data_IF_144884878420
#
_entry.id   IF_144884878420
#
_cell.length_a   1.000
_cell.length_b   1.000
_cell.length_c   1.000
_cell.angle_alpha   90.00
_cell.angle_beta   90.00
_cell.angle_gamma   90.00
#
_symmetry.space_group_name_H-M   'P 1'
#
loop_
_entity.id
_entity.type
_entity.pdbx_description
1 polymer ?
#
# COMPACT_ATOMS: atom_id res chain seq x y z
N UNK A 1 14.20 -41.98 96.31
CA UNK A 1 15.36 -42.58 95.20
C UNK A 1 15.99 -41.30 94.18
N UNK A 2 17.18 -40.92 94.52
CA UNK A 2 17.64 -39.94 94.01
C UNK A 2 17.82 -39.78 92.47
N UNK A 3 17.45 -38.74 91.80
CA UNK A 3 17.15 -39.06 90.47
C UNK A 3 19.15 -38.43 90.09
N UNK A 4 19.54 -39.50 89.90
CA UNK A 4 21.34 -38.86 88.91
C UNK A 4 21.58 -40.23 87.89
N UNK A 5 20.74 -40.06 87.02
CA UNK A 5 21.71 -39.92 86.00
C UNK A 5 21.01 -39.03 85.04
N UNK A 6 21.54 -37.99 85.13
CA UNK A 6 21.19 -36.29 85.20
C UNK A 6 21.96 -36.53 83.32
N UNK A 7 23.26 -37.29 83.27
CA UNK A 7 23.75 -37.45 82.21
C UNK A 7 23.61 -38.15 81.14
N UNK A 8 22.65 -39.00 81.34
CA UNK A 8 22.07 -39.73 80.54
C UNK A 8 20.87 -38.95 79.58
N UNK A 9 20.04 -38.48 80.40
CA UNK A 9 18.77 -37.20 80.14
C UNK A 9 19.21 -35.80 79.55
N UNK A 10 20.58 -35.61 79.51
CA UNK A 10 21.17 -34.47 79.45
C UNK A 10 21.54 -34.99 77.92
N UNK A 11 22.45 -36.02 77.42
CA UNK A 11 22.78 -36.67 76.41
C UNK A 11 21.79 -36.84 75.61
N UNK A 12 20.74 -37.17 76.25
CA UNK A 12 19.67 -37.70 74.98
C UNK A 12 18.66 -36.50 74.50
N UNK A 13 19.28 -35.28 75.37
CA UNK A 13 18.12 -34.12 75.09
C UNK A 13 19.61 -33.13 73.60
N UNK A 14 20.93 -33.01 74.37
CA UNK A 14 21.76 -32.81 72.97
C UNK A 14 22.06 -33.47 72.23
N UNK A 15 21.66 -35.06 71.90
CA UNK A 15 21.79 -35.57 70.80
C UNK A 15 20.29 -35.20 69.79
N UNK A 16 19.03 -35.20 70.51
CA UNK A 16 17.65 -34.66 70.40
C UNK A 16 17.91 -33.03 68.83
N UNK A 17 18.42 -32.30 70.42
CA UNK A 17 19.30 -30.97 69.98
C UNK A 17 19.98 -31.11 68.52
N UNK A 18 20.79 -31.37 68.61
CA UNK A 18 21.77 -31.76 67.48
C UNK A 18 21.44 -32.34 66.16
N UNK A 19 19.98 -33.13 66.05
CA UNK A 19 19.85 -33.66 64.79
C UNK A 19 18.28 -32.68 64.51
N UNK A 20 17.81 -32.19 65.50
CA UNK A 20 16.55 -30.97 65.04
C UNK A 20 17.07 -29.80 64.55
N UNK A 21 18.26 -29.40 64.65
CA UNK A 21 19.05 -28.32 64.65
C UNK A 21 19.87 -28.79 63.45
N UNK A 22 20.61 -30.08 63.03
CA UNK A 22 21.01 -30.00 61.88
C UNK A 22 20.13 -30.61 60.68
N UNK A 23 18.54 -30.99 60.56
CA UNK A 23 17.27 -31.06 59.85
C UNK A 23 17.10 -29.14 59.85
N UNK A 24 17.20 -28.55 60.58
CA UNK A 24 16.67 -27.42 60.24
C UNK A 24 17.56 -26.08 59.28
N UNK A 25 19.01 -26.47 59.54
CA UNK A 25 20.28 -25.79 59.13
C UNK A 25 20.13 -26.51 57.55
N UNK A 26 20.08 -27.47 57.24
CA UNK A 26 19.62 -28.16 56.22
C UNK A 26 18.80 -27.90 54.97
N UNK A 27 17.22 -27.57 56.10
CA UNK A 27 16.06 -26.99 55.46
C UNK A 27 16.36 -25.67 55.20
N UNK A 28 16.95 -24.70 55.59
CA UNK A 28 17.38 -23.05 55.95
C UNK A 28 18.78 -23.10 54.47
N UNK A 29 19.03 -24.25 54.87
CA UNK A 29 20.23 -23.71 53.47
C UNK A 29 19.54 -24.24 52.26
N UNK A 30 18.59 -25.12 52.56
CA UNK A 30 18.09 -25.51 50.91
C UNK A 30 16.61 -23.71 50.48
N UNK A 31 16.65 -23.11 51.52
CA UNK A 31 15.55 -21.93 51.53
C UNK A 31 16.63 -21.02 51.15
N UNK A 32 17.38 -20.68 51.26
CA UNK A 32 18.44 -19.96 51.10
C UNK A 32 19.28 -19.67 50.02
N UNK A 33 19.40 -21.22 49.14
CA UNK A 33 20.23 -21.10 48.39
C UNK A 33 19.21 -21.17 46.57
N UNK A 34 18.15 -20.18 47.18
CA UNK A 34 17.15 -19.67 45.99
C UNK A 34 16.52 -20.90 45.81
N UNK A 35 15.46 -20.99 45.97
CA UNK A 35 14.04 -21.77 46.08
C UNK A 35 13.55 -21.75 44.46
N UNK A 36 14.10 -23.15 43.72
CA UNK A 36 13.73 -23.37 42.68
C UNK A 36 12.02 -23.41 42.32
N UNK A 37 11.37 -22.37 41.35
CA UNK A 37 10.31 -22.47 41.24
C UNK A 37 9.73 -23.83 40.39
N UNK A 38 8.84 -24.14 40.55
CA UNK A 38 7.96 -24.82 39.18
C UNK A 38 7.17 -24.55 38.87
N UNK A 39 7.40 -23.91 37.31
CA UNK A 39 6.47 -23.22 36.83
C UNK A 39 5.59 -23.64 36.14
N UNK A 40 5.59 -25.18 35.66
CA UNK A 40 4.28 -25.73 35.50
C UNK A 40 4.04 -27.43 36.03
N UNK A 41 3.06 -28.15 35.61
CA UNK A 41 2.90 -29.12 36.83
C UNK A 41 3.93 -30.73 35.39
N UNK A 42 4.23 -29.84 34.46
CA UNK A 42 5.41 -31.07 33.83
C UNK A 42 6.08 -31.32 33.78
N UNK A 43 6.65 -29.90 34.15
CA UNK A 43 8.00 -29.48 34.81
C UNK A 43 8.81 -30.67 36.12
N UNK A 44 9.61 -31.05 35.90
CA UNK A 44 10.05 -32.32 36.65
C UNK A 44 11.59 -31.69 37.67
N UNK A 45 12.27 -30.45 37.14
CA UNK A 45 12.97 -30.18 38.09
C UNK A 45 13.45 -28.73 38.73
N UNK A 46 13.59 -28.55 39.39
CA UNK A 46 13.71 -27.06 40.10
C UNK A 46 15.15 -26.55 39.57
N UNK A 47 14.29 -24.86 39.49
CA UNK A 47 15.22 -24.09 38.77
C UNK A 47 14.48 -22.55 39.16
N UNK A 48 15.46 -21.25 39.19
CA UNK A 48 15.11 -20.61 39.58
C UNK A 48 14.44 -19.67 38.64
N UNK A 49 13.44 -18.81 38.49
CA UNK A 49 12.36 -18.47 37.94
C UNK A 49 12.88 -17.97 36.55
N UNK A 50 13.85 -17.82 36.35
CA UNK A 50 14.82 -16.59 35.08
C UNK A 50 15.05 -18.18 34.29
N UNK A 51 15.50 -19.30 35.17
CA UNK A 51 16.19 -20.89 34.04
C UNK A 51 14.73 -21.08 33.45
N UNK A 52 14.05 -20.91 34.39
CA UNK A 52 12.25 -21.40 34.00
C UNK A 52 11.28 -20.95 32.53
N UNK A 53 11.44 -19.71 32.98
CA UNK A 53 10.50 -18.63 32.18
C UNK A 53 11.39 -18.37 30.61
N UNK A 54 12.66 -18.98 31.17
CA UNK A 54 13.13 -18.69 29.85
C UNK A 54 13.55 -19.74 28.45
N UNK A 55 13.12 -20.62 28.34
CA UNK A 55 13.13 -21.42 27.52
C UNK A 55 12.62 -21.55 26.40
N UNK A 56 13.28 -20.20 25.40
CA UNK A 56 13.07 -19.96 24.23
C UNK A 56 13.95 -18.93 23.93
N UNK A 57 14.56 -18.43 22.85
CA UNK A 57 15.15 -17.21 22.57
C UNK A 57 13.84 -16.23 21.89
N UNK A 58 13.65 -14.64 22.60
CA UNK A 58 12.68 -14.29 22.32
C UNK A 58 12.40 -13.44 23.50
N UNK A 59 12.48 -13.42 24.71
CA UNK A 59 11.77 -12.68 25.51
C UNK A 59 13.23 -12.89 26.97
N UNK A 60 13.76 -11.33 27.05
CA UNK A 60 14.70 -11.81 28.20
C UNK A 60 14.29 -11.01 29.63
N UNK A 61 14.52 -11.43 30.68
CA UNK A 61 14.36 -10.73 31.66
C UNK A 61 15.89 -10.29 32.00
N UNK A 62 16.07 -8.91 32.30
CA UNK A 62 17.17 -8.41 32.64
C UNK A 62 17.02 -7.94 33.88
N UNK A 63 18.18 -8.19 34.38
CA UNK A 63 18.10 -7.68 35.97
C UNK A 63 18.83 -6.31 36.02
N UNK A 64 18.50 -5.04 36.54
CA UNK A 64 19.23 -3.83 36.34
C UNK A 64 19.59 -3.86 38.05
N UNK A 65 20.31 -2.98 37.89
CA UNK A 65 21.07 -2.42 39.13
C UNK A 65 21.16 -3.42 40.22
N UNK A 66 21.89 -4.22 39.87
CA UNK A 66 22.28 -5.47 40.85
C UNK A 66 22.79 -4.88 41.79
N UNK A 67 22.84 -5.59 43.41
CA UNK A 67 23.22 -5.14 44.33
C UNK A 67 22.44 -3.56 45.37
N UNK A 68 21.61 -3.23 44.58
CA UNK A 68 20.97 -2.40 45.38
C UNK A 68 19.28 -2.49 45.01
N UNK A 69 18.43 -1.32 45.04
CA UNK A 69 17.29 -1.33 44.61
C UNK A 69 17.08 -2.17 43.02
N UNK A 70 17.17 -3.27 43.08
CA UNK A 70 17.05 -4.36 41.83
C UNK A 70 15.64 -4.16 41.02
N UNK A 71 15.84 -3.39 39.59
CA UNK A 71 14.17 -3.68 38.70
C UNK A 71 14.43 -4.83 38.02
N UNK A 72 13.85 -4.92 37.25
CA UNK A 72 13.53 -5.93 36.06
C UNK A 72 13.36 -5.19 34.77
N UNK A 73 13.67 -5.18 33.90
CA UNK A 73 13.08 -5.06 32.27
C UNK A 73 12.81 -6.30 32.06
N UNK A 74 11.42 -6.55 31.39
CA UNK A 74 10.75 -7.73 30.28
C UNK A 74 11.93 -7.18 28.89
N UNK A 75 12.07 -7.38 28.33
CA UNK A 75 12.76 -7.43 27.08
C UNK A 75 12.59 -8.08 25.87
N UNK A 76 12.32 -7.38 24.51
CA UNK A 76 11.60 -8.44 23.55
C UNK A 76 12.90 -7.98 22.65
N UNK A 77 13.51 -9.17 21.68
CA UNK A 77 15.11 -8.79 21.11
C UNK A 77 13.93 -8.69 19.37
N UNK A 78 13.69 -7.98 18.94
CA UNK A 78 13.26 -7.43 17.08
C UNK A 78 14.65 -8.11 16.38
N UNK A 79 14.13 -7.97 15.27
CA UNK A 79 14.80 -8.04 13.96
C UNK A 79 15.70 -6.43 14.20
N UNK A 80 17.49 -6.56 14.01
CA UNK A 80 17.84 -5.24 13.73
C UNK A 80 17.19 -4.82 12.08
N UNK A 81 17.34 -3.66 11.95
CA UNK A 81 17.46 -2.66 11.01
C UNK A 81 17.39 -3.61 9.52
N UNK A 82 19.00 -4.26 9.23
CA UNK A 82 19.61 -4.62 8.35
C UNK A 82 19.09 -5.87 8.21
N UNK A 83 18.55 -6.77 9.19
CA UNK A 83 17.55 -7.74 8.97
C UNK A 83 16.01 -8.01 8.67
N UNK A 84 15.43 -6.78 9.01
CA UNK A 84 14.43 -6.06 8.73
C UNK A 84 14.42 -5.76 6.98
N UNK A 85 15.08 -5.07 6.51
CA UNK A 85 15.79 -4.81 5.20
C UNK A 85 15.97 -5.97 4.54
N UNK A 86 16.46 -7.00 5.01
CA UNK A 86 17.02 -8.58 4.24
C UNK A 86 15.91 -9.01 4.14
N UNK A 87 14.84 -9.12 5.00
CA UNK A 87 13.23 -10.12 5.22
C UNK A 87 14.23 -11.24 5.74
N UNK A 88 15.62 -11.73 6.17
CA UNK A 88 15.60 -13.56 6.15
C UNK A 88 15.83 -13.96 7.86
N UNK A 89 15.41 -12.66 8.42
CA UNK A 89 15.44 -13.59 10.34
C UNK A 89 13.83 -13.83 10.62
N UNK A 90 13.70 -15.08 10.57
CA UNK A 90 12.40 -16.08 11.36
C UNK A 90 12.65 -16.37 12.76
N UNK A 91 13.91 -16.28 13.22
CA UNK A 91 13.39 -16.82 14.71
C UNK A 91 13.45 -15.86 15.76
N UNK A 92 13.16 -14.23 15.24
CA UNK A 92 12.90 -13.49 16.73
C UNK A 92 11.11 -13.28 16.59
N UNK A 93 10.82 -13.16 17.85
CA UNK A 93 9.57 -12.91 18.29
C UNK A 93 8.64 -11.54 16.93
N UNK A 94 9.68 -11.18 16.95
CA UNK A 94 9.22 -9.69 15.95
C UNK A 94 9.77 -9.88 14.77
N UNK A 95 9.13 -10.43 13.90
CA UNK A 95 10.00 -10.70 12.36
C UNK A 95 10.16 -9.52 11.21
N UNK A 96 10.54 -9.23 10.19
CA UNK A 96 10.51 -8.47 9.33
C UNK A 96 9.11 -8.57 8.82
N UNK A 97 8.47 -9.63 8.87
CA UNK A 97 7.07 -10.24 8.42
C UNK A 97 6.16 -9.84 9.63
N UNK A 98 6.66 -10.28 10.65
CA UNK A 98 5.51 -9.04 12.15
C UNK A 98 5.26 -7.83 12.13
N UNK A 99 6.39 -7.36 12.08
CA UNK A 99 6.64 -5.77 11.51
C UNK A 99 5.63 -4.69 10.70
N UNK A 100 5.78 -5.86 9.48
CA UNK A 100 5.32 -5.00 8.36
C UNK A 100 3.73 -5.32 8.64
N UNK A 101 3.67 -6.59 9.48
CA UNK A 101 1.61 -6.65 9.48
C UNK A 101 1.32 -5.63 10.72
N UNK A 102 2.08 -5.35 11.74
CA UNK A 102 1.61 -4.65 12.73
C UNK A 102 1.70 -2.94 12.18
N UNK A 103 2.93 -2.31 11.47
CA UNK A 103 3.00 -1.02 11.41
C UNK A 103 2.80 -0.62 9.39
N UNK A 104 2.77 -1.58 9.26
CA UNK A 104 2.86 -1.39 7.38
C UNK A 104 1.70 -1.58 6.30
N UNK A 105 0.96 -2.94 6.50
CA UNK A 105 0.12 -2.69 5.54
C UNK A 105 -1.31 -2.34 4.91
N UNK A 106 -1.65 -0.97 5.22
CA UNK A 106 -3.09 -0.30 5.48
C UNK A 106 -2.38 0.35 3.95
N UNK A 107 -3.18 -0.29 2.71
CA UNK A 107 -2.51 0.34 1.64
C UNK A 107 -2.15 1.62 0.77
N UNK A 108 -0.53 1.60 1.58
CA UNK A 108 0.27 2.23 1.28
C UNK A 108 0.95 2.33 -0.30
N UNK A 109 0.85 3.40 -0.51
CA UNK A 109 1.45 3.77 -2.19
C UNK A 109 2.19 4.93 -1.91
N UNK A 110 3.93 4.87 -2.14
CA UNK A 110 4.69 6.07 -2.41
C UNK A 110 5.50 6.11 -3.53
N UNK A 111 5.62 7.21 -4.74
CA UNK A 111 6.51 6.63 -5.37
C UNK A 111 5.66 6.67 -6.81
N UNK A 112 6.64 5.64 -6.91
CA UNK A 112 5.14 4.75 -8.59
C UNK A 112 5.01 5.54 -9.01
N UNK A 113 5.54 6.63 -10.01
CA UNK A 113 4.86 7.87 -10.76
C UNK A 113 5.40 7.58 -11.95
N UNK A 114 4.25 7.94 -13.28
CA UNK A 114 4.13 7.47 -14.28
C UNK A 114 4.71 8.21 -15.00
N UNK A 115 5.25 8.32 -16.13
CA UNK A 115 5.79 9.42 -17.11
C UNK A 115 6.15 8.74 -18.60
N UNK A 116 5.67 9.43 -19.43
CA UNK A 116 6.10 8.97 -21.06
C UNK A 116 7.97 9.15 -20.87
N UNK A 117 8.66 8.26 -21.05
CA UNK A 117 10.23 8.16 -21.32
C UNK A 117 10.29 8.80 -22.73
N UNK A 118 11.85 8.70 -23.69
CA UNK A 118 12.63 9.16 -24.03
C UNK A 118 11.64 8.35 -25.94
N UNK A 119 11.50 7.59 -26.06
CA UNK A 119 9.74 6.57 -26.89
C UNK A 119 8.55 7.18 -26.07
N UNK A 120 8.72 8.35 -26.34
CA UNK A 120 7.00 8.56 -25.51
C UNK A 120 5.65 7.91 -26.49
N UNK A 121 6.20 6.74 -27.65
CA UNK A 121 4.89 6.46 -28.13
C UNK A 121 4.97 5.67 -27.38
N UNK A 122 5.06 4.01 -26.65
CA UNK A 122 5.20 2.75 -26.18
C UNK A 122 5.98 3.11 -25.43
N UNK A 123 6.44 3.99 -24.45
CA UNK A 123 7.40 3.44 -22.80
C UNK A 123 7.60 4.16 -21.81
N UNK A 124 6.96 3.77 -20.84
CA UNK A 124 6.87 4.32 -19.71
C UNK A 124 7.69 4.20 -18.58
N UNK A 125 8.00 5.12 -18.35
CA UNK A 125 8.87 5.28 -16.55
C UNK A 125 7.97 4.96 -15.42
N UNK A 126 8.51 4.57 -14.74
CA UNK A 126 8.02 4.10 -13.06
C UNK A 126 8.79 4.27 -12.02
N UNK A 127 8.94 5.38 -11.80
CA UNK A 127 9.62 5.90 -10.75
C UNK A 127 10.21 4.63 -9.63
N UNK A 128 11.40 4.69 -9.03
CA UNK A 128 11.21 3.97 -7.86
C UNK A 128 10.17 4.53 -6.36
N UNK A 129 10.25 3.66 -6.09
CA UNK A 129 8.87 3.42 -5.20
C UNK A 129 8.36 2.17 -4.23
N UNK A 130 7.03 2.50 -3.82
CA UNK A 130 6.95 0.85 -2.80
C UNK A 130 5.23 0.82 -2.60
N UNK A 131 4.57 -0.27 -3.24
CA UNK A 131 3.24 -0.56 -2.75
C UNK A 131 2.97 -1.22 -2.27
N UNK A 132 1.64 -1.67 -0.92
CA UNK A 132 1.02 -2.70 -0.62
C UNK A 132 0.59 -3.19 -1.67
N UNK A 133 0.27 -4.43 -1.98
CA UNK A 133 -0.34 -5.38 -2.90
C UNK A 133 -1.96 -5.37 -2.62
N UNK A 134 -2.61 -5.83 -3.88
CA UNK A 134 -3.76 -5.54 -3.70
C UNK A 134 -4.64 -6.33 -2.57
N UNK A 135 -3.98 -7.04 -2.14
CA UNK A 135 -4.53 -8.47 -0.75
C UNK A 135 -4.27 -7.47 0.56
N UNK A 136 -3.82 -6.75 0.56
CA UNK A 136 -2.80 -6.46 1.72
C UNK A 136 -2.11 -7.10 2.42
N UNK A 137 -1.11 -7.50 1.64
CA UNK A 137 -0.44 -8.66 2.15
C UNK A 137 1.17 -8.48 2.24
N UNK A 138 1.58 -8.14 1.06
CA UNK A 138 2.67 -8.01 0.96
C UNK A 138 3.46 -6.28 0.29
N UNK A 139 4.71 -6.01 0.91
CA UNK A 139 4.83 -5.10 0.44
C UNK A 139 6.08 -5.52 -1.00
N UNK A 140 5.65 -4.28 -1.86
CA UNK A 140 6.12 -4.48 -3.00
C UNK A 140 6.92 -3.07 -3.10
N UNK A 141 8.19 -3.52 -3.67
CA UNK A 141 9.37 -2.23 -3.55
C UNK A 141 10.29 -2.19 -4.59
N UNK A 142 9.58 -1.52 -5.31
CA UNK A 142 10.70 -0.76 -6.91
C UNK A 142 11.78 0.09 -5.96
N UNK A 143 13.17 -0.92 -5.83
CA UNK A 143 14.22 -0.04 -5.41
C UNK A 143 14.81 1.31 -6.47
N UNK A 144 14.84 1.19 -7.92
CA UNK A 144 14.94 2.09 -8.94
C UNK A 144 13.80 2.00 -10.09
N UNK A 145 13.86 3.30 -10.55
CA UNK A 145 13.03 3.70 -11.71
C UNK A 145 13.16 1.91 -12.60
N UNK A 146 12.26 1.98 -13.40
CA UNK A 146 12.20 0.81 -14.95
C UNK A 146 11.38 1.32 -16.14
N UNK A 147 11.98 1.15 -17.17
CA UNK A 147 10.88 1.61 -18.06
C UNK A 147 10.48 0.43 -18.54
N UNK A 148 9.30 0.43 -18.60
CA UNK A 148 8.27 -0.69 -19.77
C UNK A 148 7.51 -0.33 -20.74
N UNK A 149 7.77 -1.06 -21.98
CA UNK A 149 7.69 -1.13 -23.43
C UNK A 149 6.03 -1.66 -23.63
N UNK A 150 5.15 -0.67 -24.20
CA UNK A 150 3.49 -2.02 -24.23
C UNK A 150 3.21 -2.48 -25.51
N UNK A 151 4.40 -2.34 -26.57
CA UNK A 151 4.28 -2.89 -28.05
C UNK A 151 4.79 -4.30 -27.87
N UNK A 152 5.61 -4.95 -26.99
CA UNK A 152 6.00 -6.37 -27.02
C UNK A 152 5.33 -6.81 -26.05
N UNK A 153 5.09 -8.10 -25.79
CA UNK A 153 4.94 -9.24 -24.93
C UNK A 153 5.69 -9.49 -24.10
N UNK A 154 5.81 -9.16 -22.69
CA UNK A 154 5.84 -9.02 -21.05
C UNK A 154 7.32 -9.87 -21.17
N UNK A 155 8.31 -9.42 -20.85
CA UNK A 155 9.72 -9.95 -20.33
C UNK A 155 10.09 -8.99 -18.98
N UNK A 156 10.93 -9.46 -17.89
CA UNK A 156 11.52 -9.40 -16.96
C UNK A 156 12.56 -8.10 -17.20
N UNK A 157 12.05 -7.19 -16.54
CA UNK A 157 13.39 -5.62 -16.42
C UNK A 157 13.08 -4.87 -16.09
N UNK A 158 14.18 -4.40 -17.16
CA UNK A 158 14.53 -2.27 -17.27
C UNK A 158 14.39 -1.96 -18.52
N UNK A 159 14.25 -1.36 -19.37
CA UNK A 159 13.81 -1.40 -21.29
C UNK A 159 12.97 -2.25 -21.69
N UNK A 160 12.00 -3.15 -20.91
CA UNK A 160 11.70 -4.66 -21.48
C UNK A 160 10.09 -4.17 -21.41
N UNK A 161 10.06 -5.20 -22.64
CA UNK A 161 8.44 -5.16 -23.02
C UNK A 161 7.71 -5.44 -22.10
N UNK A 162 6.49 -5.45 -21.74
CA UNK A 162 5.38 -4.73 -20.94
C UNK A 162 4.24 -5.81 -21.01
N UNK A 163 3.36 -5.84 -21.86
CA UNK A 163 2.30 -6.14 -22.26
C UNK A 163 2.19 -7.79 -22.39
N UNK A 164 0.72 -7.61 -21.00
CA UNK A 164 0.37 -9.22 -20.58
C UNK A 164 -0.24 -10.15 -21.40
N UNK A 165 -0.82 -9.76 -22.26
CA UNK A 165 -1.12 -10.59 -23.07
C UNK A 165 -1.44 -9.70 -24.62
N UNK A 166 -1.72 -10.75 -25.85
CA UNK A 166 -1.78 -9.92 -26.99
C UNK A 166 -0.67 -8.84 -27.97
N UNK A 167 -1.69 -8.09 -28.16
CA UNK A 167 -0.45 -7.00 -29.25
C UNK A 167 -1.28 -5.38 -28.83
N UNK A 168 -0.55 -4.42 -28.51
CA UNK A 168 -0.93 -3.12 -28.25
C UNK A 168 -2.19 -2.82 -29.59
N UNK A 169 -3.35 -2.17 -28.98
CA UNK A 169 -4.04 -1.66 -29.41
C UNK A 169 -4.76 -0.30 -29.43
N UNK A 170 -5.45 -0.02 -30.98
CA UNK A 170 -5.55 1.46 -30.66
C UNK A 170 -6.85 1.57 -30.07
N UNK A 171 -6.86 3.01 -29.41
CA UNK A 171 -7.73 3.64 -28.66
C UNK A 171 -8.23 3.10 -27.68
N UNK A 172 -7.41 2.59 -27.02
CA UNK A 172 -7.53 1.62 -25.69
C UNK A 172 -6.83 1.79 -24.31
N UNK A 173 -7.84 1.77 -23.59
CA UNK A 173 -6.65 2.04 -22.01
C UNK A 173 -6.12 0.31 -21.68
N UNK A 174 -5.33 0.57 -20.66
CA UNK A 174 -3.85 -0.53 -20.69
C UNK A 174 -3.90 0.20 -18.96
N UNK A 175 -4.04 -0.79 -17.90
CA UNK A 175 -3.92 -0.80 -16.76
C UNK A 175 -2.29 -0.75 -16.57
N UNK A 176 -1.70 0.27 -15.47
CA UNK A 176 -0.33 -0.31 -15.75
C UNK A 176 -0.47 -1.03 -13.89
N UNK A 177 0.35 -2.19 -13.73
CA UNK A 177 0.69 -3.02 -12.79
C UNK A 177 1.97 -2.95 -12.33
N UNK A 178 1.96 -2.98 -10.92
CA UNK A 178 3.40 -3.28 -10.34
C UNK A 178 3.38 -5.01 -9.97
N UNK A 179 3.72 -5.23 -10.21
CA UNK A 179 4.16 -7.51 -10.22
C UNK A 179 5.46 -7.54 -8.73
N UNK A 180 4.98 -8.50 -8.26
CA UNK A 180 6.29 -9.17 -7.44
C UNK A 180 6.08 -10.78 -7.45
N UNK A 181 6.98 -11.19 -7.32
CA UNK A 181 7.40 -12.95 -7.11
C UNK A 181 7.72 -13.20 -5.37
N UNK A 182 6.53 -13.50 -4.91
CA UNK A 182 7.03 -13.62 -3.24
C UNK A 182 7.94 -14.66 -2.96
N UNK A 183 8.57 -15.37 -3.97
CA UNK A 183 9.89 -16.63 -3.31
C UNK A 183 11.00 -15.92 -4.10
N UNK A 184 10.96 -15.13 -4.68
CA UNK A 184 12.64 -14.62 -4.93
C UNK A 184 13.08 -13.14 -4.71
N UNK A 185 11.80 -12.59 -4.45
CA UNK A 185 11.54 -10.78 -4.04
C UNK A 185 11.17 -10.18 -4.86
N UNK A 186 11.63 -10.72 -6.26
CA UNK A 186 11.73 -9.67 -7.46
C UNK A 186 10.53 -8.88 -8.11
N UNK A 187 10.45 -7.90 -8.04
CA UNK A 187 9.79 -7.01 -8.69
C UNK A 187 9.47 -6.74 -9.97
N UNK A 188 8.73 -6.01 -11.10
CA UNK A 188 8.53 -5.98 -12.31
C UNK A 188 7.23 -4.73 -12.21
N UNK A 189 6.88 -4.58 -13.75
CA UNK A 189 5.17 -3.96 -13.84
C UNK A 189 5.24 -4.71 -15.14
N UNK A 190 3.58 -4.46 -15.33
CA UNK A 190 3.40 -4.79 -16.48
C UNK A 190 2.46 -3.92 -17.32
N UNK A 191 1.63 -3.78 -18.63
CA UNK A 191 0.06 -2.98 -18.82
C UNK A 191 -0.46 -4.43 -19.19
N UNK A 192 -2.02 -4.17 -18.71
CA UNK A 192 -3.01 -5.03 -19.25
C UNK A 192 -4.49 -4.33 -19.21
N UNK A 193 -4.83 -5.15 -20.02
CA UNK A 193 -6.54 -4.61 -20.61
C UNK A 193 -7.68 -4.93 -19.39
N UNK A 194 -6.66 -5.72 -17.93
CA UNK A 194 -7.84 -5.79 -16.97
C UNK A 194 -7.53 -4.92 -16.00
N UNK A 195 -8.45 -4.14 -15.80
CA UNK A 195 -8.18 -3.15 -14.26
C UNK A 195 -8.69 -3.59 -13.12
N UNK A 196 -8.87 -4.86 -12.86
CA UNK A 196 -9.36 -5.96 -12.23
C UNK A 196 -7.88 -7.61 -11.43
N UNK A 197 -7.54 -8.15 -12.44
CA UNK A 197 -6.91 -9.09 -12.55
C UNK A 197 -6.00 -9.11 -14.07
N UNK A 198 -4.57 -8.52 -14.04
CA UNK A 198 -3.67 -9.01 -14.92
C UNK A 198 -3.05 -10.22 -15.18
N UNK A 199 -2.96 -10.20 -16.41
CA UNK A 199 -2.42 -12.11 -16.69
C UNK A 199 -1.05 -12.14 -16.08
N UNK A 200 -0.84 -12.96 -15.27
CA UNK A 200 0.60 -12.30 -14.26
C UNK A 200 1.86 -13.19 -14.89
N UNK A 201 2.75 -12.84 -15.30
CA UNK A 201 3.50 -13.83 -15.76
C UNK A 201 3.95 -14.79 -14.95
N UNK A 202 4.94 -16.21 -15.45
CA UNK A 202 4.80 -17.31 -14.88
C UNK A 202 5.77 -17.22 -13.42
N UNK A 203 5.37 -17.27 -12.12
CA UNK A 203 6.27 -17.16 -11.09
C UNK A 203 5.59 -15.74 -10.09
N UNK A 204 4.91 -14.75 -10.52
CA UNK A 204 4.54 -13.45 -10.43
C UNK A 204 3.09 -13.67 -9.87
N UNK A 205 3.16 -14.11 -8.18
CA UNK A 205 1.59 -13.61 -7.51
C UNK A 205 1.35 -13.00 -6.40
N UNK A 206 1.92 -11.68 -6.60
CA UNK A 206 1.67 -10.27 -6.25
C UNK A 206 1.79 -9.06 -6.97
N UNK A 207 0.70 -8.33 -7.18
CA UNK A 207 0.10 -7.40 -7.68
C UNK A 207 -0.84 -6.24 -7.08
N UNK A 208 -0.38 -4.76 -7.88
CA UNK A 208 -0.55 -3.77 -7.68
C UNK A 208 -1.00 -2.83 -9.11
N UNK A 209 -2.22 -2.11 -8.46
CA UNK A 209 -2.68 -1.05 -9.78
C UNK A 209 -1.69 0.32 -9.51
N UNK A 210 -1.49 0.73 -10.08
CA UNK A 210 -0.53 2.08 -9.90
C UNK A 210 -0.87 2.97 -10.74
N UNK A 211 -1.64 2.53 -11.52
CA UNK A 211 -1.99 3.97 -12.84
C UNK A 211 -2.37 2.98 -14.11
N UNK A 212 -2.91 3.71 -15.33
CA UNK A 212 -3.29 3.81 -16.41
C UNK A 212 -2.47 4.62 -17.70
N UNK A 213 -2.32 4.06 -18.75
CA UNK A 213 -2.21 4.77 -20.31
C UNK A 213 -3.46 4.80 -21.02
N UNK A 214 -3.54 5.14 -21.91
CA UNK A 214 -4.27 5.17 -23.25
C UNK A 214 -3.57 5.64 -24.44
N UNK A 215 -4.00 4.73 -25.27
CA UNK A 215 -3.80 4.52 -26.78
C UNK A 215 -4.33 5.62 -27.82
N UNK A 216 -3.59 5.86 -28.81
CA UNK A 216 -4.65 6.26 -29.96
C UNK A 216 -4.95 5.75 -31.16
N UNK A 217 -5.35 6.06 -32.08
CA UNK A 217 -5.81 5.62 -33.29
C UNK A 217 -4.71 4.83 -34.33
N UNK A 218 -3.31 5.08 -33.30
CA UNK A 218 -2.00 4.58 -34.54
C UNK A 218 -1.56 3.54 -33.29
N UNK A 219 -1.77 3.37 -32.07
CA UNK A 219 -1.47 2.76 -30.94
C UNK A 219 -0.54 3.22 -30.09
N UNK A 220 -0.17 4.54 -30.46
CA UNK A 220 0.60 5.24 -29.69
C UNK A 220 -0.01 5.85 -27.85
N UNK A 221 1.03 5.45 -27.15
CA UNK A 221 0.58 6.31 -25.53
C UNK A 221 0.11 7.76 -25.87
N UNK A 222 -0.73 8.26 -25.81
CA UNK A 222 -1.23 9.21 -25.36
C UNK A 222 -0.56 10.39 -24.21
N UNK A 223 0.63 11.39 -24.48
CA UNK A 223 1.08 11.72 -23.66
C UNK A 223 0.76 12.03 -22.47
N UNK A 224 0.88 12.49 -21.20
CA UNK A 224 0.32 12.96 -19.93
C UNK A 224 1.95 13.22 -18.91
N UNK A 225 0.75 14.19 -17.86
CA UNK A 225 2.21 14.73 -16.85
C UNK A 225 0.86 13.84 -15.63
N UNK A 226 1.76 13.25 -14.63
CA UNK A 226 1.32 12.60 -13.46
C UNK A 226 1.61 13.72 -12.09
N UNK A 227 0.54 14.52 -11.57
CA UNK A 227 1.06 15.10 -10.21
C UNK A 227 0.29 14.63 -8.91
N UNK A 228 1.24 14.70 -7.85
CA UNK A 228 0.76 14.27 -6.77
C UNK A 228 1.39 13.33 -6.32
N UNK A 229 1.51 12.43 -4.92
CA UNK A 229 1.79 10.99 -4.75
C UNK A 229 0.85 10.49 -3.92
N UNK A 230 1.26 9.15 -3.30
CA UNK A 230 0.27 8.67 -2.34
C UNK A 230 -0.73 7.90 -3.27
N UNK A 231 -2.18 7.71 -2.44
CA UNK A 231 -3.40 6.97 -2.88
C UNK A 231 -4.15 7.59 -4.24
N UNK A 232 -3.90 9.10 -4.19
CA UNK A 232 -4.66 9.79 -4.76
C UNK A 232 -3.84 10.73 -5.94
N UNK A 233 -3.95 10.32 -7.16
CA UNK A 233 -3.26 11.22 -8.19
C UNK A 233 -3.68 12.20 -8.97
N UNK A 234 -3.75 12.89 -9.90
CA UNK A 234 -3.74 13.33 -11.19
C UNK A 234 -3.27 13.10 -12.09
N UNK A 235 -3.96 13.34 -13.05
CA UNK A 235 -3.13 12.45 -14.40
C UNK A 235 -3.77 13.69 -15.39
N UNK A 236 -2.83 14.66 -16.07
CA UNK A 236 -3.01 15.99 -16.91
C UNK A 236 -2.95 14.95 -18.32
N UNK A 237 -3.76 15.03 -18.96
CA UNK A 237 -3.75 14.32 -20.55
C UNK A 237 -3.30 15.79 -21.33
N UNK A 238 -1.72 15.33 -22.22
CA UNK A 238 -1.48 16.36 -22.98
C UNK A 238 -2.18 16.75 -23.98
N UNK A 239 -2.98 16.03 -24.35
CA UNK A 239 -4.01 15.89 -25.75
C UNK A 239 -5.69 16.53 -25.15
N UNK A 240 -6.87 16.83 -25.63
CA UNK A 240 -7.94 16.28 -25.22
C UNK A 240 -8.92 15.42 -25.38
N UNK A 241 -9.32 14.36 -24.82
CA UNK A 241 -9.67 13.15 -24.83
C UNK A 241 -11.07 13.57 -25.04
N UNK A 242 -11.57 13.06 -26.67
CA UNK A 242 -12.53 12.89 -26.88
C UNK A 242 -13.55 11.90 -26.32
N UNK A 243 -14.97 12.79 -25.78
CA UNK A 243 -15.53 11.47 -25.13
C UNK A 243 -16.60 11.10 -26.30
N UNK A 244 -17.46 12.24 -27.09
CA UNK A 244 -18.33 12.13 -27.65
C UNK A 244 -18.49 13.33 -28.25
N UNK A 245 -18.97 13.59 -29.95
CA UNK A 245 -19.26 14.45 -30.80
C UNK A 245 -20.89 14.47 -31.10
N UNK A 246 -21.26 15.83 -31.44
CA UNK A 246 -22.55 16.29 -31.98
C UNK A 246 -23.26 15.68 -30.91
N UNK A 247 -23.44 16.12 -29.49
CA UNK A 247 -23.74 16.16 -28.44
C UNK A 247 -25.15 17.32 -27.93
N UNK A 248 -26.27 16.79 -28.48
CA UNK A 248 -27.30 17.94 -28.40
C UNK A 248 -28.36 17.46 -27.29
N UNK A 249 -28.79 17.87 -25.51
CA UNK A 249 -29.65 17.98 -24.93
C UNK A 249 -29.89 19.03 -23.91
N UNK A 250 -31.33 19.50 -24.13
CA UNK A 250 -31.52 20.86 -23.08
C UNK A 250 -31.86 20.11 -21.83
N UNK A 251 -31.95 18.98 -21.68
CA UNK A 251 -32.54 18.42 -20.36
C UNK A 251 -30.93 17.09 -20.06
N UNK A 252 -31.23 17.00 -18.60
CA UNK A 252 -29.81 15.93 -18.15
C UNK A 252 -29.93 14.91 -18.84
N UNK A 253 -28.53 14.88 -19.90
CA UNK A 253 -28.58 13.49 -20.55
C UNK A 253 -27.29 12.85 -20.26
N UNK A 254 -27.18 11.10 -19.88
CA UNK A 254 -26.47 10.59 -19.54
C UNK A 254 -25.01 10.17 -20.34
N UNK A 255 -23.96 10.17 -20.34
CA UNK A 255 -22.85 10.58 -21.21
C UNK A 255 -21.70 9.59 -20.53
N UNK A 256 -21.39 8.50 -20.98
CA UNK A 256 -20.54 7.53 -20.78
C UNK A 256 -18.95 8.39 -20.99
N UNK A 257 -18.01 7.81 -19.93
CA UNK A 257 -16.66 8.59 -20.22
C UNK A 257 -15.83 7.23 -20.21
N UNK A 258 -16.33 5.60 -20.06
CA UNK A 258 -15.33 4.51 -20.35
C UNK A 258 -14.75 4.19 -21.29
N UNK A 259 -14.74 5.35 -22.72
CA UNK A 259 -14.24 4.98 -23.53
C UNK A 259 -12.94 5.68 -23.24
N UNK A 260 -12.42 6.66 -22.60
CA UNK A 260 -11.56 7.95 -22.29
C UNK A 260 -10.72 7.34 -20.63
N UNK A 261 -11.63 6.71 -19.48
CA UNK A 261 -11.25 7.04 -18.72
C UNK A 261 -11.69 5.56 -18.02
N UNK A 262 -10.89 5.28 -17.11
CA UNK A 262 -10.58 3.98 -16.49
C UNK A 262 -11.35 3.89 -15.03
N UNK A 263 -12.73 3.97 -15.01
CA UNK A 263 -13.74 4.56 -14.38
C UNK A 263 -14.42 3.25 -12.69
N UNK A 264 -13.20 2.59 -12.67
CA UNK A 264 -12.45 1.79 -11.44
C UNK A 264 -11.78 2.64 -10.46
N UNK A 265 -11.02 3.23 -11.57
CA UNK A 265 -9.90 3.96 -10.58
C UNK A 265 -10.24 5.32 -10.44
N UNK A 266 -11.16 6.12 -11.12
CA UNK A 266 -11.44 7.38 -11.69
C UNK A 266 -12.03 7.96 -10.65
N UNK A 267 -12.02 9.24 -9.52
CA UNK A 267 -12.98 9.64 -8.27
C UNK A 267 -13.73 10.95 -8.95
N UNK A 268 -12.71 11.55 -9.89
CA UNK A 268 -13.62 12.87 -10.27
C UNK A 268 -12.57 12.78 -11.77
N UNK A 269 -13.04 14.54 -12.46
CA UNK A 269 -12.74 14.40 -14.12
C UNK A 269 -12.58 16.35 -14.32
N UNK A 270 -11.97 16.56 -15.03
CA UNK A 270 -12.08 17.49 -15.69
C UNK A 270 -12.73 17.73 -16.87
N UNK A 271 -13.75 18.34 -16.85
CA UNK A 271 -14.83 18.32 -18.28
C UNK A 271 -14.43 19.32 -19.21
N UNK A 272 -14.65 19.55 -20.48
CA UNK A 272 -14.04 20.40 -21.13
C UNK A 272 -15.35 20.26 -22.39
N UNK A 273 -15.53 21.13 -23.24
CA UNK A 273 -16.47 21.30 -24.20
C UNK A 273 -15.88 22.59 -25.43
N UNK A 274 -16.56 21.72 -26.60
CA UNK A 274 -16.27 22.95 -27.85
C UNK A 274 -17.74 22.54 -28.83
N UNK A 275 -18.08 24.21 -29.35
CA UNK A 275 -18.90 24.15 -30.01
C UNK A 275 -18.33 24.63 -31.13
N UNK A 276 -18.96 24.06 -32.85
CA UNK A 276 -18.66 24.53 -33.87
C UNK A 276 -19.45 26.24 -34.43
N UNK A 277 -20.42 26.04 -34.06
CA UNK A 277 -21.16 26.71 -34.54
C UNK A 277 -21.26 28.26 -33.42
N UNK A 278 -21.38 28.09 -32.29
CA UNK A 278 -20.89 29.32 -31.68
C UNK A 278 -20.42 28.98 -30.45
N UNK A 279 -20.70 30.26 -29.26
CA UNK A 279 -20.69 29.67 -27.19
C UNK A 279 -21.95 28.92 -27.25
N UNK A 280 -21.84 28.18 -26.05
CA UNK A 280 -22.73 27.41 -25.74
C UNK A 280 -22.22 27.05 -24.14
N UNK A 281 -23.14 27.57 -23.21
CA UNK A 281 -23.54 27.14 -22.11
C UNK A 281 -23.41 25.43 -21.64
N UNK A 282 -22.39 24.70 -20.82
CA UNK A 282 -22.25 23.55 -20.95
C UNK A 282 -22.63 23.36 -19.20
N UNK A 283 -22.95 22.24 -19.00
CA UNK A 283 -23.98 22.18 -17.10
C UNK A 283 -23.29 20.44 -17.26
N UNK A 284 -22.52 20.04 -16.26
CA UNK A 284 -22.31 19.16 -16.27
C UNK A 284 -22.69 18.46 -14.88
N UNK A 285 -22.70 17.65 -14.01
CA UNK A 285 -23.73 16.74 -13.26
C UNK A 285 -22.97 15.53 -12.92
N UNK A 286 -22.95 15.30 -11.69
CA UNK A 286 -22.08 13.87 -11.58
C UNK A 286 -24.13 13.10 -11.30
N UNK A 287 -24.68 13.70 -10.78
CA UNK A 287 -26.10 12.91 -10.73
C UNK A 287 -27.51 13.35 -11.78
N UNK A 288 -26.98 13.64 -12.52
CA UNK A 288 -28.76 14.70 -13.46
C UNK A 288 -29.63 15.78 -12.59
N UNK A 289 -29.37 16.09 -11.17
CA UNK A 289 -30.33 16.43 -10.57
C UNK A 289 -29.72 17.88 -10.68
N UNK A 290 -28.30 18.34 -10.15
CA UNK A 290 -27.85 19.47 -9.72
C UNK A 290 -26.39 19.76 -11.00
N UNK A 291 -26.39 21.12 -11.33
CA UNK A 291 -25.33 21.36 -11.79
C UNK A 291 -24.05 21.29 -11.01
N UNK A 292 -23.11 20.30 -11.23
CA UNK A 292 -21.66 20.15 -10.44
C UNK A 292 -20.92 21.10 -11.24
N UNK A 293 -21.05 21.49 -12.17
CA UNK A 293 -19.80 22.78 -13.01
C UNK A 293 -20.84 23.66 -14.30
N UNK A 294 -20.22 24.44 -14.32
CA UNK A 294 -21.31 25.42 -15.96
C UNK A 294 -20.26 26.20 -15.97
N UNK A 295 -19.88 26.46 -17.43
CA UNK A 295 -18.83 26.38 -18.64
C UNK A 295 -19.04 26.89 -19.81
N UNK A 296 -18.46 27.88 -20.44
CA UNK A 296 -18.85 27.95 -21.98
C UNK A 296 -17.75 27.54 -22.94
N UNK A 297 -18.76 25.96 -23.73
CA UNK A 297 -18.09 25.77 -24.74
C UNK A 297 -17.51 26.70 -26.10
N UNK A 298 -16.38 26.83 -26.38
CA UNK A 298 -16.36 27.47 -27.17
C UNK A 298 -16.53 27.83 -29.05
N UNK A 299 -16.32 28.66 -29.38
CA UNK A 299 -16.03 28.45 -31.30
C UNK A 299 -15.11 28.63 -31.88
N UNK A 300 -14.68 27.90 -32.44
CA UNK A 300 -14.17 26.89 -33.22
C UNK A 300 -12.17 27.96 -33.86
N UNK A 301 -12.58 29.09 -33.58
CA UNK A 301 -11.50 30.32 -34.32
C UNK A 301 -10.55 30.88 -33.28
N UNK A 302 -10.39 30.19 -31.88
CA UNK A 302 -9.35 29.98 -30.96
C UNK A 302 -8.10 29.37 -31.02
N UNK A 303 -7.37 29.60 -31.72
CA UNK A 303 -5.61 28.95 -31.52
C UNK A 303 -5.98 27.59 -30.11
N UNK A 304 -5.14 26.60 -30.32
CA UNK A 304 -4.90 25.79 -29.49
C UNK A 304 -3.84 26.62 -28.64
N UNK A 305 -4.30 26.45 -26.94
CA UNK A 305 -3.90 27.41 -26.28
C UNK A 305 -5.05 28.76 -25.56
N UNK A 306 -5.48 29.02 -26.07
CA UNK A 306 -6.29 30.56 -25.86
C UNK A 306 -7.84 30.00 -26.00
N UNK A 307 -8.03 28.74 -25.26
CA UNK A 307 -9.40 28.77 -24.85
C UNK A 307 -9.48 28.98 -23.15
N UNK A 308 -10.19 29.48 -22.55
CA UNK A 308 -10.83 29.87 -21.64
C UNK A 308 -11.11 28.20 -20.98
N UNK A 309 -10.06 27.25 -20.95
CA UNK A 309 -10.82 25.99 -20.58
C UNK A 309 -10.09 25.67 -18.98
N UNK A 310 -10.44 26.69 -18.16
CA UNK A 310 -10.17 26.50 -16.82
C UNK A 310 -10.78 27.72 -15.97
N UNK A 311 -11.47 28.43 -16.72
CA UNK A 311 -11.82 29.36 -16.06
C UNK A 311 -13.65 30.18 -16.31
N UNK A 312 -14.54 29.79 -15.63
CA UNK A 312 -15.71 31.45 -15.47
C UNK A 312 -14.71 32.38 -14.80
N UNK A 313 -14.67 33.80 -15.54
CA UNK A 313 -13.58 34.59 -15.14
C UNK A 313 -14.12 34.87 -13.70
N UNK A 314 -15.43 34.01 -13.24
CA UNK A 314 -15.59 34.38 -11.50
C UNK A 314 -15.35 33.55 -10.74
N UNK A 315 -14.40 32.31 -11.32
CA UNK A 315 -13.62 31.65 -10.01
C UNK A 315 -11.92 30.99 -10.88
N UNK A 316 -11.53 31.61 -9.60
CA UNK A 316 -9.65 31.66 -9.60
C UNK A 316 -9.58 29.43 -9.96
N UNK A 317 -10.20 28.61 -9.66
CA UNK A 317 -9.53 27.41 -9.82
C UNK A 317 -9.96 26.48 -10.69
N UNK A 318 -8.99 25.45 -11.33
CA UNK A 318 -9.95 24.23 -12.17
C UNK A 318 -10.92 23.12 -11.20
N UNK A 319 -12.18 23.43 -12.59
CA UNK A 319 -13.11 22.35 -11.11
C UNK A 319 -13.04 21.62 -11.32
N UNK A 320 -12.66 20.10 -11.12
CA UNK A 320 -13.14 18.75 -10.82
C UNK A 320 -14.76 18.31 -10.77
N UNK A 321 -15.17 17.35 -11.21
CA UNK A 321 -16.71 16.79 -11.56
C UNK A 321 -15.85 15.38 -10.70
N UNK A 322 -16.96 14.65 -9.63
CA UNK A 322 -16.91 13.48 -9.41
C UNK A 322 -17.93 12.78 -10.52
N UNK A 323 -17.35 11.47 -11.03
CA UNK A 323 -17.76 10.48 -11.82
C UNK A 323 -18.97 9.59 -10.72
N UNK A 324 -20.17 9.46 -11.41
CA UNK A 324 -20.74 8.59 -11.35
C UNK A 324 -20.90 6.85 -11.97
N UNK A 325 -20.33 6.65 -11.29
CA UNK A 325 -20.17 4.96 -11.80
C UNK A 325 -18.77 5.13 -13.02
N UNK A 326 -19.69 4.96 -14.20
CA UNK A 326 -19.41 4.62 -15.83
C UNK A 326 -19.76 6.17 -16.86
N UNK A 327 -19.80 7.35 -15.86
CA UNK A 327 -20.76 8.16 -15.95
C UNK A 327 -20.67 9.72 -15.68
N UNK A 328 -21.04 10.87 -16.71
CA UNK A 328 -21.60 12.07 -16.19
C UNK A 328 -22.78 12.44 -17.20
N UNK A 329 -23.26 13.61 -16.52
CA UNK A 329 -24.71 13.95 -16.62
C UNK A 329 -24.35 15.45 -17.47
N UNK A 330 -24.77 15.58 -18.61
CA UNK A 330 -24.37 17.32 -19.42
C UNK A 330 -25.80 17.27 -19.88
N UNK A 331 -25.80 19.32 -19.89
CA UNK A 331 -27.03 19.56 -20.59
C UNK A 331 -26.50 20.84 -21.20
N UNK A 332 -27.36 21.26 -22.02
CA UNK A 332 -26.74 22.84 -22.79
C UNK A 332 -27.95 23.65 -23.63
N UNK A 333 -27.74 24.29 -23.56
CA UNK A 333 -29.04 25.41 -23.56
C UNK A 333 -29.47 25.44 -25.39
N UNK A 334 -28.23 25.81 -26.39
CA UNK A 334 -28.60 24.66 -27.65
C UNK A 334 -27.41 24.65 -28.17
N UNK A 335 -28.03 24.34 -29.64
CA UNK A 335 -26.61 23.81 -30.41
C UNK A 335 -25.98 22.52 -30.48
N UNK A 336 -24.93 21.95 -31.35
CA UNK A 336 -24.29 20.63 -30.50
C UNK A 336 -22.68 20.99 -29.98
N UNK A 337 -22.36 19.86 -29.29
CA UNK A 337 -21.10 19.76 -28.61
C UNK A 337 -20.37 18.44 -28.64
N UNK A 338 -18.94 18.71 -29.17
CA UNK A 338 -17.90 17.81 -28.39
C UNK A 338 -17.47 17.87 -27.07
N UNK A 339 -17.88 16.91 -25.99
CA UNK A 339 -17.74 16.43 -24.97
C UNK A 339 -15.97 16.38 -24.51
N UNK A 340 -15.11 16.85 -23.80
CA UNK A 340 -13.75 16.32 -23.43
C UNK A 340 -12.96 15.96 -22.18
N UNK A 341 -12.27 15.39 -21.51
CA UNK A 341 -11.43 15.38 -20.68
C UNK A 341 -10.69 15.61 -20.85
N UNK A 342 -10.47 16.37 -20.04
CA UNK A 342 -8.66 16.87 -19.52
C UNK A 342 -7.39 16.48 -18.40
N UNK A 343 -8.25 15.92 -17.53
CA UNK A 343 -7.57 15.31 -16.43
C UNK A 343 -8.54 14.78 -15.84
N UNK A 344 -7.71 13.65 -15.27
CA UNK A 344 -8.88 12.45 -14.12
C UNK A 344 -8.07 12.68 -12.83
N UNK A 345 -8.70 12.61 -11.57
CA UNK A 345 -8.03 12.11 -10.52
C UNK A 345 -8.52 10.85 -10.54
N UNK A 346 -7.47 9.50 -10.16
CA UNK A 346 -7.80 8.44 -9.62
C UNK A 346 -7.30 8.01 -8.44
N UNK A 347 -7.70 7.03 -7.87
CA UNK A 347 -7.42 6.04 -6.54
C UNK A 347 -6.44 5.29 -7.04
N UNK A 348 -5.31 4.98 -6.53
CA UNK A 348 -4.07 3.97 -7.02
C UNK A 348 -4.32 2.61 -5.82
#
# INVERSE_FOLDING_TARGET
ESYTDTTTVKNAIQVKLVDDLTELFTSVAAISAGSGVIVSADDTSPGVLEDKLLAGGGIGFVTNNPASNETRTIAIDPASEAEALAGTEASKPITPSTLLYVFGQMSQIAGLVLSNDADTEHDINITAGKATDGADTHLIVLASEITKRIDAAWAVGDDAAGLDTGSVANDTLYAVWLIKRADTGIEDALFSLSFSSPTMPTDYDKKRLVGYVLTDGSANILNFTQQGDGREVTIWQKARLSVASGLAATSYATQSLGAVLPTSMVLKYLPGAISTVSTVRVHISHDGTNASTIFNGLHTTNAVGQAYELYDTAYAAPIFVPINGANTHYKIDAQTITLYVRAAIIQR
#
